data_IF_782091423403
#
_entry.id   IF_782091423403
#
_cell.length_a   1.000
_cell.length_b   1.000
_cell.length_c   1.000
_cell.angle_alpha   90.00
_cell.angle_beta   90.00
_cell.angle_gamma   90.00
#
_symmetry.space_group_name_H-M   'P 1'
#
loop_
_entity.id
_entity.type
_entity.pdbx_description
1 polymer ?
#
# COMPACT_ATOMS: atom_id res chain seq x y z
N UNK A 1 6.22 8.54 -25.77
CA UNK A 1 4.20 8.80 -25.42
C UNK A 1 3.82 8.52 -24.53
N UNK A 2 3.41 6.78 -25.46
CA UNK A 2 2.49 6.14 -25.40
C UNK A 2 2.93 5.23 -23.39
N UNK A 3 3.81 5.38 -23.17
CA UNK A 3 4.03 4.48 -21.58
C UNK A 3 3.35 5.81 -20.22
N UNK A 4 4.14 7.11 -20.67
CA UNK A 4 4.15 8.03 -19.85
C UNK A 4 2.57 8.13 -19.82
N UNK A 5 1.54 8.15 -20.98
CA UNK A 5 0.24 8.23 -21.03
C UNK A 5 -0.09 7.11 -20.27
N UNK A 6 -0.24 5.78 -20.43
CA UNK A 6 -0.71 5.12 -19.28
C UNK A 6 -0.03 4.72 -17.83
N UNK A 7 1.23 5.21 -17.53
CA UNK A 7 1.60 5.59 -16.21
C UNK A 7 1.00 6.91 -15.68
N UNK A 8 0.58 7.85 -16.42
CA UNK A 8 -0.55 8.82 -16.04
C UNK A 8 -1.89 8.62 -15.31
N UNK A 9 -2.67 7.46 -16.38
CA UNK A 9 -4.00 6.83 -16.13
C UNK A 9 -3.60 6.12 -14.83
N UNK A 10 -2.51 5.29 -15.15
CA UNK A 10 -2.41 4.32 -13.66
C UNK A 10 -2.13 5.11 -12.78
N UNK A 11 -1.80 5.85 -12.20
CA UNK A 11 -1.26 6.77 -11.11
C UNK A 11 -2.05 7.51 -10.44
N UNK A 12 -3.28 8.22 -11.53
CA UNK A 12 -4.16 9.07 -11.40
C UNK A 12 -5.47 8.00 -10.85
N UNK A 13 -5.53 7.07 -11.43
CA UNK A 13 -6.94 5.79 -11.14
C UNK A 13 -6.39 4.95 -10.29
N UNK A 14 -5.13 4.79 -9.67
CA UNK A 14 -4.75 3.83 -8.48
C UNK A 14 -4.18 4.78 -7.17
N UNK A 15 -3.60 5.84 -7.34
CA UNK A 15 -3.49 6.80 -6.64
C UNK A 15 -5.39 7.33 -6.05
N UNK A 16 -6.18 7.70 -6.68
CA UNK A 16 -7.76 8.13 -6.50
C UNK A 16 -7.71 7.15 -5.57
N UNK A 17 -8.30 5.98 -6.15
CA UNK A 17 -8.34 4.82 -5.53
C UNK A 17 -7.76 4.47 -3.78
N UNK A 18 -6.20 4.41 -3.88
CA UNK A 18 -5.38 4.98 -2.46
C UNK A 18 -5.96 6.03 -1.50
N UNK A 19 -5.99 7.04 -2.27
CA UNK A 19 -6.67 7.78 -1.55
C UNK A 19 -8.10 7.63 -0.76
N UNK A 20 -9.01 7.32 -1.61
CA UNK A 20 -10.66 6.85 -1.01
C UNK A 20 -10.41 6.16 0.20
N UNK A 21 -9.82 4.77 -0.34
CA UNK A 21 -9.73 3.80 0.79
C UNK A 21 -9.02 4.35 2.02
N UNK A 22 -8.09 4.90 1.74
CA UNK A 22 -7.28 4.95 3.12
C UNK A 22 -8.04 6.18 3.78
N UNK A 23 -8.96 6.87 3.23
CA UNK A 23 -9.16 7.53 4.14
C UNK A 23 -10.55 6.80 4.31
N UNK A 24 -11.34 6.66 3.75
CA UNK A 24 -12.58 5.49 4.40
C UNK A 24 -12.15 4.31 5.22
N UNK A 25 -10.62 3.66 5.73
CA UNK A 25 -10.32 3.20 6.64
C UNK A 25 -9.80 3.99 7.75
N UNK A 26 -9.55 4.87 7.79
CA UNK A 26 -9.84 6.14 8.50
C UNK A 26 -11.15 6.44 10.03
N UNK A 27 -11.94 6.31 8.96
CA UNK A 27 -13.52 6.44 9.38
C UNK A 27 -14.15 5.18 9.30
N UNK A 28 -13.73 3.76 9.37
CA UNK A 28 -14.39 2.26 9.49
C UNK A 28 -15.21 3.00 11.06
N UNK A 29 -16.63 2.60 11.30
CA UNK A 29 -17.19 2.60 12.26
C UNK A 29 -16.63 1.18 13.42
N UNK A 30 -16.68 1.67 14.90
CA UNK A 30 -16.56 0.17 15.78
C UNK A 30 -17.19 -1.30 15.37
N UNK A 31 -16.33 -2.23 14.55
CA UNK A 31 -17.36 -3.06 14.54
C UNK A 31 -17.23 -4.73 15.12
N UNK A 32 -17.19 -3.61 16.96
CA UNK A 32 -17.68 -5.14 18.07
C UNK A 32 -18.43 -5.96 17.90
N UNK A 33 -18.41 -6.92 19.09
CA UNK A 33 -19.60 -7.70 19.54
C UNK A 33 -20.85 -6.96 19.45
N UNK A 34 -22.08 -7.99 18.72
CA UNK A 34 -23.51 -7.23 18.74
C UNK A 34 -23.09 -6.11 17.70
N UNK A 35 -22.69 -5.55 16.72
CA UNK A 35 -23.10 -4.44 16.38
C UNK A 35 -23.87 -5.18 15.03
N UNK A 36 -25.02 -5.01 14.57
CA UNK A 36 -25.77 -5.18 13.62
C UNK A 36 -25.45 -4.84 11.79
N UNK A 37 -23.95 -5.10 11.55
CA UNK A 37 -23.55 -5.12 10.69
C UNK A 37 -23.84 -5.38 9.63
N UNK A 38 -23.76 -5.12 8.54
CA UNK A 38 -24.14 -5.99 7.21
C UNK A 38 -22.99 -6.60 6.58
N UNK A 39 -22.95 -7.53 5.68
CA UNK A 39 -21.97 -8.34 5.22
C UNK A 39 -21.39 -7.26 3.69
N UNK A 40 -21.85 -6.34 3.63
CA UNK A 40 -21.83 -5.03 2.77
C UNK A 40 -20.43 -4.22 3.20
N UNK A 41 -20.88 -4.18 4.73
CA UNK A 41 -19.62 -2.86 5.40
C UNK A 41 -18.61 -3.16 5.78
N UNK A 42 -18.67 -5.21 6.29
CA UNK A 42 -17.79 -5.79 6.41
C UNK A 42 -16.79 -6.29 5.17
N UNK A 43 -17.24 -6.42 3.94
CA UNK A 43 -16.44 -6.62 3.01
C UNK A 43 -15.58 -5.09 2.36
N UNK A 44 -16.33 -3.56 3.09
CA UNK A 44 -16.11 -2.61 2.11
C UNK A 44 -15.43 -1.92 3.62
N UNK A 45 -15.29 -2.18 4.50
CA UNK A 45 -13.98 -2.41 5.82
C UNK A 45 -12.77 -3.14 5.69
N UNK A 46 -12.70 -4.36 5.23
CA UNK A 46 -11.20 -5.38 4.60
C UNK A 46 -10.83 -4.39 3.63
N UNK A 47 -11.86 -4.09 2.30
CA UNK A 47 -11.02 -3.33 1.28
C UNK A 47 -10.59 -2.37 1.69
N UNK A 48 -10.77 -1.46 2.65
CA UNK A 48 -10.37 -0.35 3.28
C UNK A 48 -8.72 -0.57 3.68
N UNK A 49 -9.21 -0.98 4.76
CA UNK A 49 -7.83 -1.57 6.00
C UNK A 49 -7.13 -2.27 4.92
N UNK A 50 -7.26 -2.82 4.14
CA UNK A 50 -6.29 -3.83 3.11
C UNK A 50 -5.71 -2.91 1.96
N UNK A 51 -5.84 -2.00 1.33
CA UNK A 51 -5.66 -1.11 0.30
C UNK A 51 -4.85 -0.09 0.96
N UNK A 52 -5.23 0.24 2.48
CA UNK A 52 -4.59 1.13 3.07
C UNK A 52 -3.25 0.97 4.10
N UNK A 53 -3.30 -0.65 3.64
CA UNK A 53 -1.71 -1.07 4.47
C UNK A 53 -0.72 -1.14 3.55
N UNK A 54 0.67 -0.98 4.61
CA UNK A 54 2.03 -0.81 3.95
C UNK A 54 1.88 -1.69 2.88
N UNK A 55 2.07 -3.22 2.98
CA UNK A 55 2.30 -3.73 1.72
C UNK A 55 1.72 -3.29 0.64
N UNK A 56 0.31 -3.32 0.58
CA UNK A 56 0.12 -2.67 -0.62
C UNK A 56 -0.12 -1.40 -1.30
N UNK A 57 0.32 -0.51 -0.66
CA UNK A 57 1.29 0.92 -0.90
C UNK A 57 2.58 0.62 -1.54
N UNK A 58 2.86 -0.27 -1.08
CA UNK A 58 4.62 -0.76 -1.24
C UNK A 58 4.14 -1.78 -2.70
N UNK A 59 3.36 -2.63 -2.87
CA UNK A 59 2.44 -3.62 -3.90
C UNK A 59 2.86 -2.57 -5.16
N UNK A 60 1.95 -1.36 -4.67
CA UNK A 60 1.07 -0.03 -6.02
C UNK A 60 2.49 0.16 -6.75
N UNK A 61 3.37 1.17 -6.02
CA UNK A 61 4.58 1.51 -6.27
C UNK A 61 5.81 0.75 -6.88
N UNK A 62 6.00 -0.94 -6.43
CA UNK A 62 6.63 -1.85 -7.00
C UNK A 62 5.73 -2.14 -8.84
N UNK A 63 4.43 -1.69 -9.10
CA UNK A 63 3.88 -2.42 -9.78
C UNK A 63 4.27 -1.30 -10.84
N UNK A 64 4.35 0.12 -10.35
CA UNK A 64 4.34 1.30 -11.22
C UNK A 64 5.51 1.10 -11.63
N UNK A 65 7.06 0.85 -10.89
CA UNK A 65 8.53 0.20 -11.56
C UNK A 65 8.70 -0.52 -12.61
N UNK A 66 7.88 -1.66 -12.10
CA UNK A 66 7.71 -3.03 -13.14
C UNK A 66 6.98 -2.81 -14.50
N UNK A 67 6.05 -2.05 -14.29
CA UNK A 67 5.21 -1.67 -15.78
C UNK A 67 6.09 -0.53 -16.65
N UNK A 68 6.26 0.43 -16.31
CA UNK A 68 7.14 1.67 -16.58
C UNK A 68 8.09 1.76 -16.71
N UNK A 69 8.82 1.32 -15.52
CA UNK A 69 10.47 1.53 -15.51
C UNK A 69 11.08 1.07 -16.35
N UNK A 70 12.01 1.80 -17.09
CA UNK A 70 12.87 1.00 -18.18
C UNK A 70 14.36 0.76 -17.77
N UNK A 71 14.57 1.48 -16.42
CA UNK A 71 15.90 1.38 -15.39
C UNK A 71 15.59 1.66 -14.27
N UNK A 72 16.10 1.52 -13.18
CA UNK A 72 16.20 1.73 -12.10
C UNK A 72 16.03 3.23 -11.60
N UNK A 73 16.30 4.26 -12.21
CA UNK A 73 16.30 5.38 -11.65
C UNK A 73 14.57 5.84 -12.53
N UNK A 74 14.15 5.17 -13.23
CA UNK A 74 12.69 5.68 -13.56
C UNK A 74 11.82 4.72 -13.22
N UNK A 75 12.51 4.05 -12.57
CA UNK A 75 11.48 2.58 -11.28
C UNK A 75 11.39 3.89 -10.50
N UNK A 76 12.59 4.21 -9.71
CA UNK A 76 12.30 5.08 -8.60
C UNK A 76 11.55 5.87 -8.44
N UNK A 77 11.69 7.18 -9.56
CA UNK A 77 10.93 8.33 -9.65
C UNK A 77 9.82 7.85 -10.86
N UNK A 78 9.07 6.86 -11.19
CA UNK A 78 7.66 6.79 -11.19
C UNK A 78 6.52 6.23 -10.18
N UNK A 79 7.77 5.54 -9.11
CA UNK A 79 7.45 4.44 -7.73
C UNK A 79 7.04 6.43 -7.22
N UNK A 80 7.70 7.23 -7.20
CA UNK A 80 7.62 8.56 -5.89
C UNK A 80 6.78 9.01 -6.74
N UNK A 81 6.53 9.06 -7.87
CA UNK A 81 5.47 10.29 -8.50
C UNK A 81 4.07 9.72 -8.05
N UNK A 82 4.24 8.11 -8.12
CA UNK A 82 2.93 7.26 -7.83
C UNK A 82 2.38 7.82 -6.56
N UNK A 83 3.53 7.26 -5.37
CA UNK A 83 3.26 7.70 -4.39
C UNK A 83 2.87 9.44 -3.73
N UNK A 84 3.39 9.88 -4.03
CA UNK A 84 3.23 11.93 -3.91
C UNK A 84 1.77 12.01 -4.72
N UNK A 85 0.86 11.28 -5.67
CA UNK A 85 0.33 11.62 -5.92
C UNK A 85 -1.01 11.08 -5.10
N UNK A 86 -0.73 9.49 -4.82
CA UNK A 86 -1.79 9.16 -3.68
C UNK A 86 -1.92 9.41 -2.30
N UNK A 87 -0.77 10.36 -1.96
CA UNK A 87 -1.10 11.01 -0.88
C UNK A 87 -1.50 11.77 -0.89
N UNK A 88 -1.55 12.69 -1.81
CA UNK A 88 -2.05 13.85 -2.04
C UNK A 88 -3.71 13.95 -2.66
N UNK A 89 -4.16 12.80 -2.98
CA UNK A 89 -5.69 12.50 -3.25
C UNK A 89 -6.22 11.85 -2.12
N UNK A 90 -4.90 11.36 -0.87
CA UNK A 90 -6.15 11.15 0.36
C UNK A 90 -5.89 12.62 1.34
N UNK A 91 -5.04 13.18 1.25
CA UNK A 91 -5.15 14.64 1.72
C UNK A 91 -6.14 15.78 1.57
N UNK A 92 -6.46 15.70 -0.03
CA UNK A 92 -7.76 16.69 -0.47
C UNK A 92 -8.68 15.52 -0.15
N UNK A 93 -9.19 14.52 -0.22
CA UNK A 93 -10.57 13.47 0.23
C UNK A 93 -10.12 13.78 1.56
N UNK A 94 -9.68 13.61 2.35
CA UNK A 94 -9.87 13.58 4.40
C UNK A 94 -9.69 15.25 4.13
N UNK A 95 -9.70 15.86 3.76
CA UNK A 95 -10.06 17.31 3.95
C UNK A 95 -11.56 17.65 3.72
N UNK A 96 -12.04 16.85 2.65
CA UNK A 96 -13.89 16.67 2.48
C UNK A 96 -14.25 15.87 3.36
N UNK A 97 -13.89 14.71 3.97
CA UNK A 97 -14.27 14.08 5.03
C UNK A 97 -13.94 14.97 6.67
N UNK A 98 -13.32 15.83 6.57
CA UNK A 98 -12.85 16.40 8.21
C UNK A 98 -13.72 17.87 7.96
N UNK A 99 -15.04 18.06 8.83
CA UNK A 99 -14.91 18.89 9.96
C UNK A 99 -13.88 18.63 11.50
N UNK A 100 -12.37 18.59 11.16
CA UNK A 100 -11.87 18.43 12.53
C UNK A 100 -12.08 19.01 13.64
N UNK A 101 -12.99 18.51 15.01
CA UNK A 101 -13.21 19.72 16.10
C UNK A 101 -12.26 19.92 17.14
N UNK A 102 -10.57 19.71 16.23
CA UNK A 102 -9.35 20.15 16.65
C UNK A 102 -8.62 20.78 15.39
N UNK A 103 -8.51 21.96 15.37
CA UNK A 103 -7.78 23.04 14.56
C UNK A 103 -6.57 22.26 14.90
N UNK A 104 -5.17 21.66 14.46
CA UNK A 104 -3.97 21.10 14.82
C UNK A 104 -2.90 22.92 14.19
N UNK A 105 -1.97 23.57 15.23
CA UNK A 105 -1.45 24.23 14.63
C UNK A 105 -0.95 24.46 13.10
N UNK A 106 -0.66 25.82 12.23
CA UNK A 106 -0.18 25.43 11.16
C UNK A 106 1.21 24.98 11.38
N UNK A 107 2.26 25.20 12.33
CA UNK A 107 3.22 24.44 12.36
C UNK A 107 2.76 22.50 12.43
N UNK A 108 1.98 22.18 13.35
CA UNK A 108 1.86 20.76 13.38
C UNK A 108 1.30 20.24 11.92
N UNK A 109 0.68 21.04 11.27
CA UNK A 109 -0.08 20.88 9.75
C UNK A 109 1.31 20.71 8.97
N UNK A 110 2.16 21.54 9.06
CA UNK A 110 3.40 21.09 8.21
C UNK A 110 4.40 19.49 8.74
N UNK A 111 4.32 19.80 10.03
CA UNK A 111 5.22 18.46 10.56
C UNK A 111 3.71 16.99 10.09
N UNK A 112 2.80 17.64 10.10
CA UNK A 112 2.36 16.19 9.56
C UNK A 112 2.22 16.09 8.13
N UNK A 113 2.17 17.42 6.92
CA UNK A 113 2.96 17.01 5.65
C UNK A 113 3.67 16.51 5.06
N UNK A 114 4.91 16.98 5.92
CA UNK A 114 6.05 16.67 5.82
C UNK A 114 6.65 15.05 6.16
N UNK A 115 5.83 14.82 7.14
CA UNK A 115 6.34 12.83 7.63
C UNK A 115 5.60 12.50 6.46
N UNK A 116 4.35 12.66 6.06
CA UNK A 116 3.26 11.90 5.60
C UNK A 116 4.37 11.56 3.67
N UNK A 117 4.28 12.74 3.32
CA UNK A 117 4.93 13.00 2.34
C UNK A 117 6.38 12.47 1.55
N UNK A 118 7.07 12.71 2.74
CA UNK A 118 8.65 11.99 2.94
C UNK A 118 8.27 10.59 2.88
N UNK A 119 7.86 10.03 4.30
CA UNK A 119 7.56 8.48 4.03
C UNK A 119 6.90 8.20 2.77
N UNK A 120 5.97 8.64 1.75
CA UNK A 120 5.67 8.45 0.78
C UNK A 120 6.45 8.42 -0.24
N UNK A 121 7.45 9.64 -0.04
CA UNK A 121 8.33 9.57 -1.33
C UNK A 121 9.24 8.38 -1.18
N UNK A 122 9.98 8.46 0.25
CA UNK A 122 10.50 6.94 0.47
C UNK A 122 10.00 5.67 0.13
N UNK A 123 8.95 5.45 0.87
CA UNK A 123 8.34 3.94 0.41
C UNK A 123 8.49 4.00 -1.35
N UNK A 124 8.29 5.10 -2.16
CA UNK A 124 7.70 4.82 -3.44
C UNK A 124 8.94 5.00 -4.34
N UNK A 125 10.00 5.45 -3.58
CA UNK A 125 11.13 5.51 -4.29
C UNK A 125 11.47 3.36 -3.87
N UNK A 126 11.81 3.22 -2.74
CA UNK A 126 12.03 1.37 -2.78
C UNK A 126 11.15 0.99 -3.60
N UNK A 127 10.23 1.15 -3.41
CA UNK A 127 9.11 0.24 -4.43
C UNK A 127 9.29 -0.09 -5.25
N UNK A 128 9.40 1.80 -5.93
CA UNK A 128 9.57 1.55 -7.66
C UNK A 128 10.58 1.28 -7.93
N UNK A 129 12.10 1.15 -7.45
CA UNK A 129 13.27 0.19 -7.66
C UNK A 129 12.91 -1.23 -7.35
N UNK A 130 12.34 -1.62 -6.34
CA UNK A 130 12.22 -2.99 -6.37
C UNK A 130 11.29 -3.58 -7.32
N UNK A 131 10.30 -3.06 -7.79
CA UNK A 131 9.90 -3.26 -9.23
C UNK A 131 10.05 -3.57 -10.30
N UNK A 132 11.06 -2.73 -10.75
CA UNK A 132 11.97 -2.49 -11.80
C UNK A 132 12.50 -3.57 -11.86
N UNK A 133 13.73 -3.94 -10.72
CA UNK A 133 14.63 -5.16 -10.42
C UNK A 133 13.90 -6.34 -10.25
N UNK A 134 12.49 -6.42 -9.78
CA UNK A 134 12.01 -7.46 -9.86
C UNK A 134 11.91 -8.38 -11.32
N UNK A 135 12.20 -7.49 -12.27
CA UNK A 135 12.63 -8.00 -13.80
C UNK A 135 13.74 -8.89 -14.02
N UNK A 136 14.41 -8.68 -12.93
CA UNK A 136 15.92 -9.21 -13.21
C UNK A 136 16.33 -10.16 -11.99
N UNK A 137 15.41 -10.19 -11.15
CA UNK A 137 15.42 -11.09 -9.91
C UNK A 137 14.59 -11.00 -8.79
N UNK A 138 13.64 -11.92 -9.16
CA UNK A 138 12.98 -12.26 -7.85
C UNK A 138 12.97 -12.14 -6.45
N UNK A 139 14.30 -12.30 -6.27
CA UNK A 139 14.48 -12.29 -4.68
C UNK A 139 14.18 -10.73 -4.12
N UNK A 140 13.91 -9.14 -4.64
CA UNK A 140 13.64 -8.30 -4.43
C UNK A 140 12.02 -8.73 -3.51
N UNK A 141 11.42 -9.53 -3.75
CA UNK A 141 10.22 -9.84 -3.00
C UNK A 141 10.64 -9.89 -1.73
N UNK A 142 11.80 -10.25 -1.21
CA UNK A 142 11.97 -10.58 0.70
C UNK A 142 11.58 -8.86 0.78
N UNK A 143 11.79 -7.97 -0.02
CA UNK A 143 11.49 -6.21 0.80
C UNK A 143 9.91 -6.40 0.85
N UNK A 144 9.28 -6.96 0.29
CA UNK A 144 8.07 -7.15 0.34
C UNK A 144 7.23 -7.85 1.38
N UNK A 145 8.08 -8.99 1.88
CA UNK A 145 7.98 -10.07 2.50
C UNK A 145 8.37 -9.62 3.84
N UNK A 146 9.27 -8.40 3.85
CA UNK A 146 9.76 -7.95 5.22
C UNK A 146 8.76 -6.91 5.79
N UNK A 147 8.16 -6.15 5.07
CA UNK A 147 6.79 -5.83 4.97
C UNK A 147 5.47 -6.03 5.37
N UNK A 148 5.25 -7.28 4.97
CA UNK A 148 4.56 -8.23 5.23
C UNK A 148 4.19 -8.65 6.75
N UNK A 149 5.22 -8.68 7.07
CA UNK A 149 5.84 -9.27 8.80
C UNK A 149 5.35 -8.05 9.43
N UNK A 150 5.97 -6.98 8.97
CA UNK A 150 6.40 -5.78 9.56
C UNK A 150 4.51 -5.61 10.27
N UNK A 151 3.87 -5.75 8.91
CA UNK A 151 2.06 -4.93 9.09
C UNK A 151 1.59 -5.94 10.05
N UNK A 152 2.11 -7.24 10.12
CA UNK A 152 1.18 -8.45 11.21
C UNK A 152 1.95 -8.42 12.32
N UNK A 153 3.21 -7.68 12.73
CA UNK A 153 3.23 -7.26 14.35
C UNK A 153 2.85 -5.96 14.71
N UNK A 154 2.57 -4.84 13.83
CA UNK A 154 2.14 -3.42 13.76
C UNK A 154 0.41 -3.85 14.08
N UNK A 155 -0.13 -4.80 13.69
CA UNK A 155 -1.59 -5.09 13.55
C UNK A 155 -1.88 -5.64 15.09
N UNK A 156 -0.81 -6.38 15.63
CA UNK A 156 -0.83 -6.70 17.00
C UNK A 156 -2.16 -7.81 17.19
N UNK A 157 -1.91 -8.93 18.32
CA UNK A 157 -2.51 -9.73 18.82
C UNK A 157 -4.02 -9.67 18.73
N UNK A 158 -4.92 -8.70 19.20
CA UNK A 158 -6.00 -7.48 19.46
C UNK A 158 -6.71 -7.73 17.52
N UNK A 159 -5.59 -7.77 16.56
CA UNK A 159 -6.82 -7.30 15.46
C UNK A 159 -6.75 -8.98 14.98
N UNK A 160 -6.72 -9.42 15.64
CA UNK A 160 -7.30 -11.25 15.57
C UNK A 160 -8.58 -11.48 15.64
N UNK A 161 -8.92 -10.78 17.12
CA UNK A 161 -10.23 -10.98 18.05
C UNK A 161 -11.11 -10.32 17.02
N UNK A 162 -10.75 -9.43 15.84
CA UNK A 162 -12.35 -8.68 15.06
C UNK A 162 -12.36 -9.13 13.32
N UNK A 163 -13.28 -9.30 13.07
CA UNK A 163 -12.88 -10.22 11.43
C UNK A 163 -12.29 -9.41 10.33
N UNK A 164 -12.36 -8.14 10.60
CA UNK A 164 -11.87 -7.59 9.11
C UNK A 164 -10.25 -7.68 9.92
N UNK A 165 -10.01 -7.69 10.94
CA UNK A 165 -8.52 -7.38 11.16
C UNK A 165 -7.67 -9.19 11.04
N UNK A 166 -8.87 -9.80 11.21
CA UNK A 166 -8.44 -11.45 11.07
C UNK A 166 -8.34 -11.80 9.40
N UNK A 167 -9.67 -11.08 8.87
CA UNK A 167 -9.27 -11.42 7.64
C UNK A 167 -7.88 -10.85 6.90
N UNK A 168 -7.45 -10.21 7.12
CA UNK A 168 -6.66 -9.05 6.66
C UNK A 168 -5.26 -9.76 7.23
N UNK A 169 -5.08 -10.07 8.09
CA UNK A 169 -3.91 -11.01 8.64
C UNK A 169 -3.93 -12.31 8.03
N UNK A 170 -4.83 -13.33 7.71
CA UNK A 170 -5.31 -14.34 7.04
C UNK A 170 -4.52 -14.01 5.79
N UNK A 171 -4.85 -12.97 4.79
CA UNK A 171 -4.26 -12.47 3.80
C UNK A 171 -2.95 -12.11 3.31
N UNK A 172 -2.51 -11.68 4.46
CA UNK A 172 -0.77 -11.25 4.57
C UNK A 172 0.40 -12.57 4.94
N UNK A 173 -0.71 -13.64 5.82
CA UNK A 173 0.10 -14.94 5.80
C UNK A 173 -0.03 -15.37 4.72
N UNK A 174 -1.10 -15.96 3.84
CA UNK A 174 -1.19 -16.53 2.59
C UNK A 174 -0.30 -15.61 1.58
N UNK A 175 -0.33 -14.14 1.63
CA UNK A 175 0.92 -13.49 0.62
C UNK A 175 2.29 -13.95 1.00
N UNK A 176 2.63 -14.10 2.07
CA UNK A 176 4.01 -14.23 3.03
C UNK A 176 4.17 -15.96 2.50
N UNK A 177 3.26 -16.59 2.69
CA UNK A 177 3.62 -18.07 2.05
C UNK A 177 3.80 -18.16 0.56
N UNK A 178 2.47 -17.79 -0.53
CA UNK A 178 2.78 -17.75 -1.66
C UNK A 178 4.33 -17.34 -2.58
N UNK A 179 4.54 -16.16 -1.91
CA UNK A 179 6.05 -15.63 -2.41
C UNK A 179 7.08 -16.05 -1.58
N UNK A 180 7.24 -17.19 -0.30
CA UNK A 180 8.19 -18.05 -0.13
C UNK A 180 8.31 -19.23 -1.18
N UNK A 181 6.86 -20.04 -1.75
CA UNK A 181 7.04 -20.56 -2.09
C UNK A 181 7.40 -20.64 -3.73
N UNK A 182 7.04 -19.05 -4.20
CA UNK A 182 7.72 -18.17 -5.32
C UNK A 182 9.14 -18.38 -5.85
N UNK A 183 9.45 -17.86 -4.81
CA UNK A 183 11.18 -17.95 -4.35
C UNK A 183 11.77 -18.99 -5.02
N UNK A 184 11.05 -20.04 -3.74
CA UNK A 184 11.81 -21.76 -3.95
C UNK A 184 11.68 -22.27 -5.83
N UNK A 185 10.36 -22.04 -6.13
CA UNK A 185 10.57 -22.73 -7.60
C UNK A 185 11.30 -21.99 -8.23
N UNK A 186 11.77 -20.52 -8.41
CA UNK A 186 12.21 -19.51 -9.57
C UNK A 186 14.22 -20.11 -8.95
N UNK A 187 14.13 -20.41 -7.88
CA UNK A 187 16.00 -21.34 -7.28
C UNK A 187 16.09 -22.08 -8.19
N UNK A 188 15.21 -23.20 -8.03
CA UNK A 188 15.01 -24.75 -8.20
C UNK A 188 15.34 -24.27 -10.15
N UNK A 189 14.54 -23.85 -10.63
CA UNK A 189 14.49 -23.31 -12.16
C UNK A 189 15.79 -23.05 -12.44
N UNK A 190 16.44 -21.80 -11.79
CA UNK A 190 17.89 -21.39 -11.78
C UNK A 190 18.63 -22.69 -11.92
N UNK A 191 18.78 -23.35 -11.02
CA UNK A 191 19.97 -24.88 -10.68
C UNK A 191 19.85 -25.69 -11.71
N UNK A 192 18.68 -25.63 -12.60
CA UNK A 192 18.07 -26.59 -13.62
C UNK A 192 18.84 -26.14 -15.32
N UNK A 193 19.37 -25.06 -15.12
CA UNK A 193 19.58 -24.64 -16.72
C UNK A 193 20.58 -23.90 -16.42
#
# INVERSE_FOLDING_TARGET
>A
MLVWRRFIVFALVIGFLAGIFSVKSDHIPYLGEGADISAFEIIMSYLAVMINSLPMWFIAAMTAGYWFGRNVREGILLGAVYTVMAITFYFVIGSLYGHSLIQLSFKEQIGVYALWYGASLAGGCIGGAAGYLFKKTPYVLFILLFGLLVQLVINGAGSWNNIVGAAQNITFCLMSVYIVYFLLAASKKKAAG
#
